data_IF_938429608078
#
_entry.id   IF_938429608078
#
_cell.length_a   1.000
_cell.length_b   1.000
_cell.length_c   1.000
_cell.angle_alpha   90.00
_cell.angle_beta   90.00
_cell.angle_gamma   90.00
#
_symmetry.space_group_name_H-M   'P 1'
#
loop_
_entity.id
_entity.type
_entity.pdbx_description
1 polymer ?
#
# COMPACT_ATOMS: atom_id res chain seq x y z
N UNK A 1 15.40 32.00 -71.03
CA UNK A 1 15.77 30.57 -70.43
C UNK A 1 16.56 30.56 -69.33
N UNK A 2 15.55 29.92 -67.95
CA UNK A 2 15.65 29.40 -66.86
C UNK A 2 15.75 30.41 -65.78
N UNK A 3 14.62 30.01 -64.72
CA UNK A 3 15.04 30.50 -63.25
C UNK A 3 16.13 29.40 -62.39
N UNK A 4 16.80 30.25 -61.87
CA UNK A 4 17.66 30.19 -60.81
C UNK A 4 17.05 30.94 -59.46
N UNK A 5 17.08 30.40 -58.05
CA UNK A 5 16.39 30.99 -56.69
C UNK A 5 15.68 30.99 -56.24
N UNK A 6 14.61 29.69 -56.19
CA UNK A 6 13.72 29.78 -54.70
C UNK A 6 13.63 27.86 -54.42
N UNK A 7 14.92 27.76 -53.42
CA UNK A 7 14.94 26.37 -52.86
C UNK A 7 16.00 26.75 -51.97
N UNK A 8 15.59 27.66 -50.79
CA UNK A 8 16.65 27.33 -49.54
C UNK A 8 15.78 27.84 -48.27
N UNK A 9 14.16 27.56 -48.07
CA UNK A 9 13.18 27.77 -47.05
C UNK A 9 12.50 26.93 -46.55
N UNK A 10 12.20 25.95 -46.89
CA UNK A 10 11.85 24.76 -46.36
C UNK A 10 12.16 23.68 -45.68
N UNK A 11 13.50 23.38 -44.98
CA UNK A 11 13.97 22.52 -44.41
C UNK A 11 14.33 22.84 -42.61
N UNK A 12 13.82 24.66 -42.35
CA UNK A 12 14.67 24.86 -41.39
C UNK A 12 12.76 24.90 -39.71
N UNK A 13 11.82 24.41 -40.73
CA UNK A 13 10.79 24.77 -39.69
C UNK A 13 9.88 23.52 -39.12
N UNK A 14 11.16 22.16 -39.61
CA UNK A 14 10.60 20.82 -38.85
C UNK A 14 11.28 20.21 -37.75
N UNK A 15 12.36 21.48 -36.99
CA UNK A 15 12.79 21.15 -35.84
C UNK A 15 12.58 21.57 -34.98
N UNK A 16 11.31 21.81 -34.76
CA UNK A 16 10.84 22.51 -33.34
C UNK A 16 9.85 22.01 -32.92
N UNK A 17 9.25 20.67 -33.38
CA UNK A 17 8.20 20.17 -32.43
C UNK A 17 8.54 18.75 -31.98
N UNK A 18 10.14 18.63 -31.83
CA UNK A 18 10.24 17.12 -30.21
C UNK A 18 9.83 18.09 -29.06
N UNK A 19 8.54 17.76 -29.53
CA UNK A 19 7.85 18.13 -27.72
C UNK A 19 7.78 16.09 -27.63
N UNK A 20 8.44 15.78 -26.73
CA UNK A 20 8.31 14.83 -26.17
C UNK A 20 7.35 13.53 -25.91
N UNK A 21 6.77 13.13 -26.92
CA UNK A 21 5.47 12.16 -26.95
C UNK A 21 5.57 11.60 -25.79
N UNK A 22 5.19 11.91 -24.62
CA UNK A 22 5.25 10.96 -23.66
C UNK A 22 3.81 10.11 -23.91
N UNK A 23 4.24 8.50 -23.45
CA UNK A 23 3.23 7.78 -24.11
C UNK A 23 2.31 7.70 -23.31
N UNK A 24 0.98 7.86 -23.51
CA UNK A 24 0.00 7.38 -23.23
C UNK A 24 -0.31 6.37 -22.19
N UNK A 25 -0.80 6.09 -21.06
CA UNK A 25 -1.27 4.59 -20.58
C UNK A 25 -2.32 5.02 -19.83
N UNK A 26 -3.22 3.70 -19.62
CA UNK A 26 -4.64 3.94 -18.62
C UNK A 26 -4.13 2.56 -18.04
N UNK A 27 -4.32 2.47 -16.79
CA UNK A 27 -3.95 1.03 -15.64
C UNK A 27 -5.32 0.95 -15.18
N UNK A 28 -5.63 -0.67 -14.60
CA UNK A 28 -6.52 -0.61 -13.85
C UNK A 28 -5.93 -1.42 -12.53
N UNK A 29 -6.17 -1.17 -11.70
CA UNK A 29 -5.78 -2.11 -10.16
C UNK A 29 -6.43 -2.25 -9.06
N UNK A 30 -6.12 -3.32 -8.57
CA UNK A 30 -7.23 -3.76 -7.40
C UNK A 30 -6.35 -3.92 -6.15
N UNK A 31 -7.46 -2.98 -5.11
CA UNK A 31 -6.63 -3.11 -3.97
C UNK A 31 -6.89 -3.62 -2.73
N UNK A 32 -7.44 -4.44 -2.57
CA UNK A 32 -7.87 -5.28 -1.69
C UNK A 32 -7.53 -5.66 0.04
N UNK A 33 -7.91 -5.22 1.34
CA UNK A 33 -8.04 -5.24 2.62
C UNK A 33 -8.60 -6.54 3.04
N UNK A 34 -7.65 -7.89 3.92
CA UNK A 34 -8.33 -8.82 4.24
C UNK A 34 -7.90 -8.66 6.02
N UNK A 35 -8.60 -8.78 6.94
CA UNK A 35 -8.02 -8.73 8.39
C UNK A 35 -8.62 -10.44 8.89
N UNK A 36 -7.89 -10.76 10.24
CA UNK A 36 -7.74 -12.19 10.27
C UNK A 36 -8.52 -12.37 11.35
N UNK A 37 -9.56 -13.35 11.69
CA UNK A 37 -10.37 -13.40 12.63
C UNK A 37 -11.70 -13.06 12.93
N UNK A 38 -12.22 -12.37 14.00
CA UNK A 38 -13.34 -11.92 13.82
C UNK A 38 -13.71 -10.63 13.36
N UNK A 39 -13.05 -9.81 13.06
CA UNK A 39 -12.89 -8.56 12.53
C UNK A 39 -13.04 -9.05 10.94
N UNK A 40 -12.19 -9.68 10.42
CA UNK A 40 -12.34 -10.82 9.19
C UNK A 40 -13.83 -10.89 8.28
N UNK A 41 -14.11 -11.63 9.25
CA UNK A 41 -15.70 -12.69 9.07
C UNK A 41 -16.46 -10.84 9.29
N UNK A 42 -16.22 -9.53 9.82
CA UNK A 42 -17.14 -9.03 10.01
C UNK A 42 -16.97 -7.97 9.06
N UNK A 43 -16.14 -8.15 8.43
CA UNK A 43 -15.58 -6.98 7.38
C UNK A 43 -16.15 -7.78 5.66
N UNK A 44 -16.18 -9.39 5.60
CA UNK A 44 -16.80 -9.70 4.49
C UNK A 44 -18.67 -9.63 5.05
N UNK A 45 -19.03 -10.06 6.01
CA UNK A 45 -20.59 -9.74 6.19
C UNK A 45 -20.94 -8.66 6.08
N UNK A 46 -20.42 -7.49 6.41
CA UNK A 46 -20.79 -5.92 6.19
C UNK A 46 -20.12 -5.01 5.70
N UNK A 47 -19.05 -5.20 5.33
CA UNK A 47 -18.29 -4.46 4.73
C UNK A 47 -18.51 -3.93 3.61
N UNK A 48 -19.57 -4.06 3.06
CA UNK A 48 -20.26 -4.14 1.20
C UNK A 48 -19.36 -4.31 0.03
N UNK A 49 -19.05 -3.97 -0.61
CA UNK A 49 -18.86 -4.69 -2.00
C UNK A 49 -17.27 -4.26 -1.63
N UNK A 50 -16.77 -3.16 -1.82
CA UNK A 50 -15.24 -2.83 -1.54
C UNK A 50 -14.52 -3.33 -0.13
N UNK A 51 -14.72 -4.30 0.74
CA UNK A 51 -14.19 -4.74 1.74
C UNK A 51 -14.58 -5.92 1.10
N UNK A 52 -15.25 -6.94 0.42
CA UNK A 52 -15.26 -8.29 0.15
C UNK A 52 -14.33 -8.15 -1.08
N UNK A 53 -14.48 -7.38 -2.38
CA UNK A 53 -13.80 -7.49 -3.43
C UNK A 53 -12.53 -7.10 -3.87
N UNK A 54 -12.66 -6.18 -2.83
CA UNK A 54 -11.32 -5.08 -3.27
C UNK A 54 -11.98 -3.73 -3.57
N UNK A 55 -11.23 -2.63 -3.70
CA UNK A 55 -11.34 -1.32 -4.39
C UNK A 55 -10.73 -1.33 -5.40
N UNK A 56 -11.47 -1.32 -7.26
CA UNK A 56 -10.41 -1.00 -8.25
C UNK A 56 -10.18 0.97 -8.43
N UNK A 57 -9.01 1.06 -8.38
CA UNK A 57 -8.29 2.32 -9.09
C UNK A 57 -8.25 1.93 -10.61
N UNK A 58 -9.03 3.53 -11.18
CA UNK A 58 -8.47 3.19 -12.76
C UNK A 58 -7.61 4.83 -12.45
N UNK A 59 -6.04 4.31 -13.53
CA UNK A 59 -5.37 5.20 -13.28
C UNK A 59 -5.01 5.53 -15.10
N UNK A 60 -5.38 6.97 -15.55
CA UNK A 60 -5.30 7.79 -16.76
C UNK A 60 -3.99 8.36 -16.94
N UNK A 61 -2.74 8.39 -17.58
CA UNK A 61 -1.69 9.39 -17.77
C UNK A 61 -1.88 9.65 -18.87
N UNK A 62 -1.99 10.82 -19.15
CA UNK A 62 -1.72 11.55 -20.78
C UNK A 62 -0.63 12.75 -20.42
N UNK A 63 0.20 12.69 -21.16
CA UNK A 63 1.62 14.00 -20.74
C UNK A 63 1.94 14.01 -19.35
N UNK A 64 1.00 15.25 -19.19
CA UNK A 64 1.69 15.78 -17.74
C UNK A 64 0.53 15.64 -16.71
N UNK A 65 -0.70 14.94 -17.38
CA UNK A 65 -1.78 15.07 -16.34
C UNK A 65 -1.81 13.77 -15.82
N UNK A 66 -2.26 13.53 -14.97
CA UNK A 66 -2.53 11.57 -13.91
C UNK A 66 -3.98 12.03 -13.67
N UNK A 67 -4.95 11.42 -14.13
CA UNK A 67 -6.11 10.80 -13.32
C UNK A 67 -6.01 9.46 -12.60
N UNK A 68 -6.44 9.53 -11.19
CA UNK A 68 -7.24 8.40 -10.47
C UNK A 68 -8.65 8.22 -9.98
N UNK A 69 -9.29 7.07 -10.09
CA UNK A 69 -10.59 7.40 -10.36
C UNK A 69 -10.98 6.13 -9.76
N UNK A 70 -11.27 6.15 -8.29
CA UNK A 70 -12.29 4.89 -7.68
C UNK A 70 -14.12 5.15 -7.96
N UNK A 71 -14.68 4.51 -7.53
CA UNK A 71 -16.48 4.33 -8.11
C UNK A 71 -16.65 5.89 -7.40
N UNK A 72 -16.32 6.23 -6.03
CA UNK A 72 -16.97 7.78 -6.08
C UNK A 72 -16.11 9.46 -5.71
N UNK A 73 -14.84 8.84 -6.02
CA UNK A 73 -13.62 9.90 -6.11
C UNK A 73 -12.94 9.99 -6.80
N UNK A 74 -12.63 10.96 -7.53
CA UNK A 74 -11.45 11.03 -8.41
C UNK A 74 -10.38 11.98 -8.17
N UNK A 75 -8.82 11.78 -8.40
CA UNK A 75 -7.74 12.44 -7.85
C UNK A 75 -7.51 13.12 -9.62
N UNK A 76 -7.31 14.48 -10.07
CA UNK A 76 -6.11 14.85 -11.29
C UNK A 76 -5.22 15.83 -10.61
N UNK A 77 -3.58 14.76 -10.87
CA UNK A 77 -2.75 15.63 -10.63
C UNK A 77 -2.41 16.15 -12.13
N UNK A 78 -2.07 17.29 -12.15
CA UNK A 78 -1.71 18.32 -13.14
C UNK A 78 -0.25 18.91 -13.16
N UNK A 79 0.95 18.39 -13.70
CA UNK A 79 2.55 18.82 -13.32
C UNK A 79 2.24 20.42 -14.26
N UNK A 80 1.92 20.60 -15.29
CA UNK A 80 1.98 21.70 -16.23
C UNK A 80 1.57 23.32 -14.70
N UNK A 81 0.31 22.43 -14.41
CA UNK A 81 -0.63 23.47 -13.26
C UNK A 81 0.16 24.06 -12.06
N UNK A 82 0.70 22.43 -11.43
CA UNK A 82 1.00 22.39 -10.30
C UNK A 82 -0.25 22.28 -9.01
N UNK A 83 -1.03 21.61 -9.80
CA UNK A 83 -2.34 21.23 -8.79
C UNK A 83 -2.43 19.78 -9.23
N UNK A 84 -3.31 19.42 -7.98
CA UNK A 84 -4.13 18.32 -7.39
C UNK A 84 -5.41 19.04 -7.21
N UNK A 85 -6.36 18.05 -8.08
CA UNK A 85 -7.80 17.92 -7.96
C UNK A 85 -8.45 17.40 -7.56
N UNK A 86 -9.33 17.49 -6.33
CA UNK A 86 -9.88 16.27 -5.15
C UNK A 86 -11.41 16.32 -5.84
N UNK A 87 -12.00 15.10 -6.36
CA UNK A 87 -13.52 15.51 -7.41
C UNK A 87 -14.17 14.60 -6.76
N UNK A 88 -15.00 14.72 -6.03
CA UNK A 88 -16.24 14.04 -5.66
C UNK A 88 -17.18 13.77 -6.81
N UNK A 89 -17.31 12.59 -7.30
CA UNK A 89 -17.84 12.39 -8.34
C UNK A 89 -19.69 11.92 -7.95
N UNK A 90 -20.21 11.92 -6.97
CA UNK A 90 -21.47 11.99 -6.09
C UNK A 90 -21.96 13.48 -6.22
N UNK A 91 -21.09 14.17 -5.70
CA UNK A 91 -21.44 15.45 -5.86
C UNK A 91 -21.00 16.36 -7.01
N UNK A 92 -20.27 15.95 -7.99
CA UNK A 92 -20.31 16.77 -8.72
C UNK A 92 -19.29 18.17 -8.47
N UNK A 93 -18.80 18.03 -7.47
CA UNK A 93 -17.67 19.07 -7.34
C UNK A 93 -16.59 18.77 -7.05
N UNK A 94 -15.45 19.74 -6.90
CA UNK A 94 -14.10 19.14 -7.14
C UNK A 94 -13.46 20.63 -5.95
N UNK A 95 -12.15 20.11 -5.30
CA UNK A 95 -11.39 21.56 -4.75
C UNK A 95 -10.12 21.45 -5.16
N UNK A 96 -9.37 22.13 -5.74
CA UNK A 96 -7.73 22.72 -6.13
C UNK A 96 -7.24 22.80 -5.25
N UNK A 97 -6.06 21.81 -4.75
CA UNK A 97 -4.60 22.48 -3.86
C UNK A 97 -3.74 22.14 -5.05
N UNK A 98 -2.50 23.36 -5.00
CA UNK A 98 -1.95 23.93 -5.47
C UNK A 98 -0.25 23.28 -4.71
N UNK A 99 0.50 22.60 -5.39
CA UNK A 99 1.53 22.24 -4.46
C UNK A 99 2.38 22.73 -3.96
N UNK A 100 2.79 24.38 -4.11
CA UNK A 100 2.79 25.34 -2.81
C UNK A 100 2.07 25.03 -1.77
N UNK A 101 1.24 24.78 -1.88
CA UNK A 101 0.17 24.78 -0.71
C UNK A 101 0.19 23.74 0.26
N UNK A 102 0.17 22.00 -0.54
CA UNK A 102 0.14 20.60 -0.18
C UNK A 102 1.50 21.12 0.56
N UNK A 103 2.58 21.77 0.11
CA UNK A 103 4.32 21.99 0.81
C UNK A 103 4.22 22.75 2.04
N UNK A 104 3.64 23.73 2.11
CA UNK A 104 3.40 24.21 2.93
C UNK A 104 2.75 23.86 4.15
N UNK A 105 1.69 22.99 4.24
CA UNK A 105 1.15 21.74 5.12
C UNK A 105 1.76 21.24 5.55
N UNK A 106 2.36 20.39 4.63
CA UNK A 106 2.96 19.46 5.13
C UNK A 106 4.34 20.07 6.24
N UNK A 107 4.94 21.15 5.90
CA UNK A 107 5.79 21.86 6.55
C UNK A 107 5.66 22.24 7.74
N UNK A 108 4.18 23.00 8.11
CA UNK A 108 3.64 22.91 9.43
C UNK A 108 3.46 21.91 9.77
N UNK A 109 3.16 20.83 9.28
CA UNK A 109 3.05 19.42 9.89
C UNK A 109 4.47 18.99 10.88
N UNK A 110 5.10 18.99 9.68
CA UNK A 110 6.48 18.53 10.18
C UNK A 110 7.01 19.66 11.53
N UNK A 111 6.31 20.70 11.26
CA UNK A 111 7.25 22.04 12.41
C UNK A 111 6.46 21.42 13.86
N UNK A 112 4.73 20.66 13.43
CA UNK A 112 3.92 20.95 14.72
C UNK A 112 4.69 19.41 15.45
N UNK A 113 4.70 18.50 14.42
CA UNK A 113 5.42 16.90 14.96
C UNK A 113 6.72 17.22 15.68
N UNK A 114 7.62 18.25 15.25
CA UNK A 114 8.78 18.63 15.88
C UNK A 114 8.42 19.09 17.29
N UNK A 115 7.49 19.78 17.31
CA UNK A 115 7.43 20.95 18.76
C UNK A 115 6.40 19.42 19.71
N UNK A 116 5.65 18.78 19.07
CA UNK A 116 4.97 17.70 19.86
C UNK A 116 5.68 16.64 20.59
N UNK A 117 7.17 16.83 20.40
CA UNK A 117 8.05 15.50 20.58
C UNK A 117 7.89 14.30 19.45
N UNK A 118 8.85 13.12 19.79
CA UNK A 118 7.93 11.87 19.37
C UNK A 118 6.91 11.36 19.39
N UNK A 119 5.68 10.75 18.64
CA UNK A 119 4.69 10.57 19.00
C UNK A 119 4.19 9.84 20.47
N UNK A 120 3.46 10.26 20.96
CA UNK A 120 3.18 8.98 22.53
C UNK A 120 3.30 7.40 21.91
N UNK A 121 3.64 7.41 22.54
CA UNK A 121 3.56 5.26 22.30
C UNK A 121 1.84 5.53 22.33
N UNK A 122 1.78 4.42 21.34
CA UNK A 122 0.02 3.85 21.29
C UNK A 122 -0.29 3.79 22.91
N UNK A 123 -1.55 4.09 23.14
CA UNK A 123 -1.94 3.85 24.73
C UNK A 123 -1.82 2.65 25.31
N UNK A 124 -0.96 2.47 25.74
CA UNK A 124 -1.13 1.45 27.02
C UNK A 124 -2.02 1.35 27.54
N UNK A 125 -2.91 0.51 27.87
CA UNK A 125 -3.43 0.22 28.46
C UNK A 125 -2.75 -0.51 30.14
N UNK A 126 -2.45 0.67 30.79
CA UNK A 126 -1.79 0.18 32.28
C UNK A 126 -0.90 1.57 32.60
N UNK A 127 -2.12 2.50 33.30
CA UNK A 127 -1.55 3.72 33.91
C UNK A 127 -0.85 3.28 35.14
N UNK A 128 0.32 2.29 35.61
CA UNK A 128 1.30 2.60 36.28
C UNK A 128 3.02 2.57 36.07
N UNK A 129 3.51 3.19 34.90
CA UNK A 129 4.82 3.38 35.21
C UNK A 129 5.39 5.08 35.39
N UNK A 130 6.17 4.88 36.26
CA UNK A 130 7.32 5.92 36.30
C UNK A 130 8.21 6.73 35.95
N UNK A 131 8.71 7.58 35.53
CA UNK A 131 9.43 8.78 34.27
C UNK A 131 10.23 7.70 34.13
N UNK A 132 10.72 7.16 34.56
CA UNK A 132 12.23 6.57 34.01
C UNK A 132 12.55 4.83 33.15
N UNK A 133 11.43 5.08 32.23
CA UNK A 133 11.93 3.72 31.89
C UNK A 133 12.36 4.35 30.39
N UNK A 134 13.86 3.44 30.14
CA UNK A 134 14.06 3.46 28.89
C UNK A 134 13.18 3.00 27.93
N UNK A 135 12.88 3.53 26.53
CA UNK A 135 12.59 3.26 25.82
C UNK A 135 12.38 1.98 25.07
N UNK A 136 11.77 0.81 24.93
CA UNK A 136 12.62 -0.66 24.63
C UNK A 136 12.96 -0.03 23.46
N UNK A 137 14.42 -0.75 23.22
CA UNK A 137 15.08 -0.42 21.62
C UNK A 137 14.55 -1.63 21.08
N UNK A 138 14.62 -1.53 19.42
CA UNK A 138 14.03 -2.18 18.24
C UNK A 138 15.50 -3.05 17.71
N UNK A 139 15.03 -3.76 17.38
CA UNK A 139 16.08 -4.74 15.78
C UNK A 139 15.15 -5.07 15.19
N UNK A 140 15.37 -4.37 13.48
CA UNK A 140 14.77 -4.89 12.84
C UNK A 140 15.75 -5.55 11.43
N UNK A 141 15.55 -6.72 11.06
CA UNK A 141 15.97 -7.62 10.24
C UNK A 141 15.40 -7.21 8.92
N UNK A 142 16.03 -7.19 7.70
CA UNK A 142 15.44 -7.14 6.24
C UNK A 142 15.97 -8.51 5.75
N UNK A 143 15.39 -9.23 4.54
CA UNK A 143 15.92 -10.23 3.93
C UNK A 143 14.72 -10.04 2.30
N UNK A 144 15.77 -10.23 0.95
CA UNK A 144 15.23 -9.96 -0.05
C UNK A 144 15.30 -11.45 -0.42
N UNK A 145 14.36 -12.31 -1.41
CA UNK A 145 14.77 -13.35 -1.96
C UNK A 145 14.07 -13.84 -3.34
N UNK A 146 14.69 -14.29 -4.34
CA UNK A 146 13.74 -14.92 -5.05
C UNK A 146 13.33 -16.14 -4.82
N UNK A 147 11.95 -16.44 -4.61
CA UNK A 147 11.52 -17.75 -4.09
C UNK A 147 11.80 -19.05 -5.24
N UNK A 148 12.05 -18.97 -6.35
CA UNK A 148 12.20 -19.82 -7.82
C UNK A 148 10.17 -19.85 -8.20
N UNK A 149 9.46 -19.50 -7.38
CA UNK A 149 8.25 -19.68 -7.60
C UNK A 149 7.53 -18.91 -8.95
N UNK A 150 6.93 -19.43 -10.12
CA UNK A 150 6.60 -18.91 -11.24
C UNK A 150 5.07 -19.23 -11.02
N UNK A 151 4.07 -18.36 -11.86
CA UNK A 151 2.75 -18.31 -12.05
C UNK A 151 2.58 -16.85 -13.15
N UNK A 152 1.14 -17.54 -13.91
CA UNK A 152 0.27 -16.72 -14.85
C UNK A 152 -0.47 -15.74 -13.77
N UNK A 153 -0.43 -14.16 -14.30
CA UNK A 153 -1.35 -13.65 -13.53
C UNK A 153 -1.53 -12.71 -14.38
N UNK A 154 -3.27 -12.50 -14.60
CA UNK A 154 -3.58 -12.01 -15.95
C UNK A 154 -3.20 -11.78 -16.97
N UNK A 155 -2.94 -12.94 -17.47
CA UNK A 155 -1.60 -13.65 -18.33
C UNK A 155 -0.73 -13.01 -18.56
N UNK A 156 -0.33 -12.24 -17.35
CA UNK A 156 1.38 -12.09 -17.29
C UNK A 156 1.95 -13.23 -16.86
N UNK A 157 3.22 -13.74 -17.08
CA UNK A 157 4.32 -14.36 -16.77
C UNK A 157 5.21 -14.10 -15.82
N UNK A 158 4.83 -14.83 -14.36
CA UNK A 158 5.51 -13.63 -13.31
C UNK A 158 6.59 -14.52 -12.27
N UNK A 159 7.19 -14.27 -12.05
CA UNK A 159 8.43 -14.51 -11.29
C UNK A 159 8.34 -13.86 -9.83
N UNK A 160 8.46 -14.75 -8.40
CA UNK A 160 8.21 -14.25 -7.55
C UNK A 160 9.62 -13.71 -6.98
N UNK A 161 9.42 -12.57 -6.02
CA UNK A 161 10.51 -11.88 -4.80
C UNK A 161 9.77 -11.64 -4.00
N UNK A 162 10.41 -12.19 -2.54
CA UNK A 162 9.84 -11.90 -1.45
C UNK A 162 10.91 -11.14 -0.26
N UNK A 163 10.17 -10.13 -0.06
CA UNK A 163 11.01 -9.33 1.22
C UNK A 163 10.33 -9.27 2.25
N UNK A 164 10.95 -9.98 3.37
CA UNK A 164 11.01 -10.28 4.72
C UNK A 164 11.56 -8.85 5.52
N UNK A 165 10.63 -7.90 6.47
CA UNK A 165 11.00 -7.63 7.52
C UNK A 165 10.19 -7.95 8.84
N UNK A 166 11.81 -8.21 10.14
CA UNK A 166 10.91 -8.62 10.92
C UNK A 166 11.40 -7.81 11.87
N UNK A 167 10.69 -7.15 12.92
CA UNK A 167 10.81 -6.01 14.19
C UNK A 167 10.80 -6.46 15.38
N UNK A 168 11.87 -6.69 16.25
CA UNK A 168 11.48 -7.29 17.71
C UNK A 168 12.32 -6.69 18.29
N UNK A 169 11.89 -6.79 19.82
CA UNK A 169 12.49 -5.44 21.05
C UNK A 169 14.37 -6.32 21.03
N UNK A 170 15.48 -5.26 21.05
CA UNK A 170 16.68 -5.56 21.51
C UNK A 170 16.78 -6.48 22.08
N UNK A 171 17.59 -7.67 22.15
CA UNK A 171 18.16 -8.75 23.04
C UNK A 171 16.60 -9.97 23.19
N UNK A 172 15.62 -9.40 22.02
CA UNK A 172 14.59 -10.82 22.11
C UNK A 172 15.04 -11.46 21.03
N UNK A 173 14.57 -12.77 20.45
CA UNK A 173 14.20 -13.68 19.25
C UNK A 173 13.18 -13.68 18.80
N UNK A 174 12.88 -14.02 17.48
CA UNK A 174 11.83 -14.26 17.06
C UNK A 174 10.59 -14.78 17.76
N UNK A 175 10.85 -16.13 18.62
CA UNK A 175 10.10 -16.65 19.54
C UNK A 175 9.34 -15.89 20.67
N UNK A 176 10.34 -14.92 21.47
CA UNK A 176 9.81 -14.51 22.39
C UNK A 176 8.73 -13.12 21.69
N UNK A 177 8.06 -13.27 20.35
CA UNK A 177 7.12 -12.10 19.93
C UNK A 177 8.05 -11.11 18.93
N UNK A 178 7.14 -11.07 18.07
CA UNK A 178 8.28 -10.28 16.84
C UNK A 178 6.83 -9.85 15.82
N UNK A 179 7.10 -8.89 14.96
CA UNK A 179 6.28 -8.66 13.97
C UNK A 179 6.95 -8.82 13.02
N UNK A 180 6.48 -9.80 11.84
CA UNK A 180 6.92 -9.89 10.57
C UNK A 180 5.72 -9.34 9.66
N UNK A 181 6.12 -8.42 8.37
CA UNK A 181 5.90 -7.94 7.02
C UNK A 181 6.48 -9.14 6.14
N UNK A 182 5.39 -9.70 5.61
CA UNK A 182 6.33 -10.33 3.94
C UNK A 182 5.38 -9.78 3.14
N UNK A 183 6.14 -9.51 2.41
CA UNK A 183 5.95 -8.68 0.87
C UNK A 183 6.14 -9.74 -0.30
N UNK A 184 4.89 -10.40 -0.72
CA UNK A 184 5.89 -11.56 -1.77
C UNK A 184 4.87 -10.57 -3.29
N UNK A 185 6.33 -10.10 -4.02
CA UNK A 185 6.12 -9.76 -4.85
C UNK A 185 5.64 -10.51 -6.83
N UNK A 186 5.22 -10.24 -7.04
CA UNK A 186 5.38 -11.17 -8.45
C UNK A 186 5.57 -10.04 -9.57
N UNK A 187 6.58 -10.61 -9.94
CA UNK A 187 7.16 -9.43 -11.52
C UNK A 187 7.31 -10.59 -12.66
N UNK A 188 6.92 -9.28 -13.75
CA UNK A 188 6.52 -10.19 -14.65
C UNK A 188 7.77 -8.99 -15.51
N UNK A 189 7.95 -9.55 -17.01
CA UNK A 189 8.79 -8.53 -17.32
C UNK A 189 8.59 -7.43 -17.65
N UNK A 190 9.13 -6.25 -17.89
CA UNK A 190 9.09 -4.62 -18.27
C UNK A 190 8.09 -4.60 -18.88
N UNK A 191 7.01 -3.77 -18.55
CA UNK A 191 5.76 -3.84 -19.72
C UNK A 191 6.24 -2.11 -19.33
N UNK A 192 6.66 -1.35 -21.23
CA UNK A 192 7.01 -0.60 -21.17
C UNK A 192 5.92 0.41 -20.63
N UNK A 193 4.60 0.81 -21.12
CA UNK A 193 3.81 1.46 -20.71
C UNK A 193 3.69 1.98 -19.21
N UNK A 194 3.92 0.79 -18.71
CA UNK A 194 3.89 1.48 -17.26
C UNK A 194 5.58 2.24 -16.64
N UNK A 195 6.26 2.65 -17.63
CA UNK A 195 7.30 3.24 -17.57
C UNK A 195 7.20 4.78 -17.34
N UNK A 196 5.78 5.04 -18.11
CA UNK A 196 5.42 6.50 -18.69
C UNK A 196 4.74 6.79 -16.71
N UNK A 197 4.27 5.59 -16.22
CA UNK A 197 3.53 6.16 -14.94
C UNK A 197 4.78 6.61 -13.76
N UNK A 198 5.91 5.54 -13.85
CA UNK A 198 6.83 5.53 -13.11
C UNK A 198 7.77 6.67 -13.32
N UNK A 199 7.82 7.54 -14.54
CA UNK A 199 8.38 8.91 -14.76
C UNK A 199 7.75 9.84 -14.55
N UNK A 200 6.36 9.57 -14.58
CA UNK A 200 5.46 10.89 -14.17
C UNK A 200 5.17 10.88 -12.74
N UNK A 201 5.28 9.76 -11.61
CA UNK A 201 5.41 9.95 -10.47
C UNK A 201 6.61 10.32 -10.10
N UNK A 202 8.21 10.40 -10.39
CA UNK A 202 8.98 10.69 -10.44
C UNK A 202 8.76 12.12 -10.49
N UNK A 203 8.83 12.68 -11.33
CA UNK A 203 8.55 14.09 -12.07
C UNK A 203 7.30 15.14 -11.10
N UNK A 204 6.22 14.17 -10.67
CA UNK A 204 5.57 14.85 -9.52
C UNK A 204 5.98 14.30 -8.47
N UNK A 205 6.90 13.47 -7.49
CA UNK A 205 7.79 13.72 -6.73
C UNK A 205 8.88 14.82 -6.30
N UNK A 206 9.56 14.68 -7.29
CA UNK A 206 10.84 16.06 -7.46
C UNK A 206 10.10 17.18 -7.37
N UNK A 207 8.87 17.28 -7.97
CA UNK A 207 8.37 19.12 -8.28
C UNK A 207 7.71 19.12 -6.65
N UNK A 208 6.75 18.33 -5.64
CA UNK A 208 6.73 18.21 -4.71
C UNK A 208 7.42 18.28 -3.08
N UNK A 209 8.38 17.17 -3.37
CA UNK A 209 9.49 16.94 -2.24
C UNK A 209 10.96 17.33 -2.76
N UNK A 210 11.31 17.73 -3.60
CA UNK A 210 12.52 17.94 -3.56
C UNK A 210 12.84 18.93 -2.36
N UNK A 211 12.21 20.36 -2.74
CA UNK A 211 12.31 21.38 -1.95
C UNK A 211 12.03 21.08 -0.15
N UNK A 212 11.33 20.37 0.03
CA UNK A 212 11.22 19.65 1.58
C UNK A 212 12.51 18.97 1.73
N UNK A 213 12.76 17.80 0.59
CA UNK A 213 14.03 16.83 0.74
C UNK A 213 15.14 17.71 1.28
N UNK A 214 15.63 18.67 0.51
CA UNK A 214 16.65 19.31 0.65
C UNK A 214 16.40 20.16 2.64
N UNK A 215 15.46 20.55 3.04
CA UNK A 215 15.80 21.09 4.36
C UNK A 215 15.73 19.99 5.41
N UNK A 216 14.72 18.84 4.70
CA UNK A 216 14.92 17.26 5.86
C UNK A 216 16.15 17.05 5.75
N UNK A 217 17.08 17.08 4.84
CA UNK A 217 18.52 17.01 4.48
C UNK A 217 18.92 16.72 5.43
N UNK A 218 19.34 18.47 5.56
CA UNK A 218 20.33 19.11 6.35
C UNK A 218 20.14 18.58 7.84
N UNK A 219 18.55 18.62 7.98
CA UNK A 219 18.05 18.24 9.71
C UNK A 219 18.39 17.11 9.80
N UNK A 220 18.22 16.21 9.37
CA UNK A 220 18.43 14.47 9.59
C UNK A 220 20.12 14.41 9.64
N UNK A 221 20.84 15.05 9.07
CA UNK A 221 22.65 14.95 8.95
C UNK A 221 22.93 14.14 9.96
N UNK A 222 22.48 14.96 11.46
CA UNK A 222 23.40 14.35 12.50
C UNK A 222 22.70 13.10 12.90
N UNK A 223 20.92 12.95 12.65
CA UNK A 223 20.80 11.89 13.45
C UNK A 223 21.05 10.10 12.23
N UNK A 224 21.06 10.62 10.79
CA UNK A 224 22.12 9.74 9.88
C UNK A 224 23.59 9.31 10.29
N UNK A 225 24.27 10.32 10.74
CA UNK A 225 25.39 9.91 11.25
C UNK A 225 25.39 9.11 12.34
N UNK A 226 24.31 9.24 14.13
CA UNK A 226 24.37 8.41 14.10
C UNK A 226 23.28 7.41 14.71
N UNK A 227 23.29 6.93 13.24
CA UNK A 227 22.62 5.30 12.65
C UNK A 227 23.53 4.98 11.41
N UNK A 228 25.03 4.65 11.50
CA UNK A 228 25.60 4.12 10.90
C UNK A 228 24.36 2.76 9.69
N UNK A 229 24.06 1.99 10.53
CA UNK A 229 23.43 1.01 10.48
C UNK A 229 22.31 1.02 9.16
N UNK A 230 21.97 2.52 8.79
CA UNK A 230 20.75 2.49 7.91
C UNK A 230 21.64 2.81 6.31
N UNK A 231 22.71 3.43 6.52
CA UNK A 231 23.74 3.30 5.25
C UNK A 231 23.99 2.61 4.85
N UNK A 232 24.22 1.10 5.50
CA UNK A 232 24.23 -0.03 5.50
C UNK A 232 23.10 -1.24 4.48
N UNK A 233 21.99 -0.41 5.18
CA UNK A 233 20.65 -1.25 4.91
C UNK A 233 20.24 -0.71 3.55
N UNK A 234 20.69 0.65 3.14
CA UNK A 234 20.46 1.11 1.67
C UNK A 234 21.38 0.71 0.86
N UNK A 235 22.51 0.14 1.53
CA UNK A 235 23.51 0.14 0.10
C UNK A 235 23.21 -1.98 -0.15
N UNK A 236 22.79 -2.38 0.69
CA UNK A 236 22.04 -3.95 0.85
C UNK A 236 20.74 -3.58 -0.45
N UNK A 237 19.65 -3.07 0.00
CA UNK A 237 18.92 -2.50 -1.04
C UNK A 237 18.94 -2.54 -2.36
N UNK A 238 19.95 -1.29 -2.39
CA UNK A 238 20.36 -0.56 -3.86
C UNK A 238 21.23 -2.06 -4.56
N UNK A 239 21.84 -3.05 -3.65
CA UNK A 239 22.75 -4.31 -4.27
C UNK A 239 21.42 -5.33 -4.75
N UNK A 240 20.40 -5.05 -4.48
CA UNK A 240 19.26 -6.14 -4.52
C UNK A 240 17.66 -5.91 -5.10
N UNK A 241 18.49 -4.54 -6.16
CA UNK A 241 17.53 -3.85 -6.71
C UNK A 241 17.52 -4.47 -8.25
N UNK A 242 18.38 -5.14 -8.41
CA UNK A 242 18.13 -6.12 -10.02
C UNK A 242 17.22 -7.05 -9.57
N UNK A 243 17.40 -7.43 -8.01
CA UNK A 243 16.15 -8.83 -8.16
C UNK A 243 14.63 -7.91 -8.20
N UNK A 244 14.25 -6.65 -8.57
CA UNK A 244 13.35 -6.65 -8.29
C UNK A 244 12.82 -5.78 -9.43
N UNK A 245 13.75 -6.09 -10.79
CA UNK A 245 13.57 -5.15 -12.18
C UNK A 245 12.06 -6.41 -12.91
N UNK A 246 11.70 -5.22 -13.06
CA UNK A 246 10.16 -6.20 -13.70
C UNK A 246 8.89 -5.13 -13.39
N UNK A 247 7.95 -5.06 -13.90
CA UNK A 247 6.85 -4.63 -13.71
C UNK A 247 6.15 -5.48 -12.91
N UNK A 248 5.60 -5.02 -11.66
CA UNK A 248 4.80 -5.57 -10.39
C UNK A 248 3.29 -5.85 -10.70
N UNK A 249 3.02 -6.93 -10.96
CA UNK A 249 1.56 -7.44 -11.69
C UNK A 249 0.88 -7.62 -10.53
N UNK A 250 1.26 -7.99 -8.60
CA UNK A 250 0.83 -8.60 -8.05
C UNK A 250 1.37 -8.39 -6.66
N UNK A 251 1.19 -7.33 -5.44
CA UNK A 251 1.93 -7.39 -4.31
C UNK A 251 1.31 -8.33 -3.40
N UNK A 252 1.15 -8.96 -2.52
CA UNK A 252 0.43 -9.23 -1.20
C UNK A 252 1.78 -9.02 -0.18
N UNK A 253 0.98 -8.55 1.03
CA UNK A 253 1.74 -7.87 2.54
C UNK A 253 1.17 -8.43 3.33
N UNK A 254 1.80 -9.05 3.69
CA UNK A 254 1.00 -9.82 5.27
C UNK A 254 1.53 -9.11 6.54
N UNK A 255 0.61 -8.79 7.20
CA UNK A 255 1.29 -8.74 8.55
C UNK A 255 1.41 -9.87 9.82
N UNK A 256 2.16 -9.99 10.42
CA UNK A 256 2.00 -11.15 11.29
C UNK A 256 3.03 -10.78 12.82
N UNK A 257 2.10 -11.64 13.70
CA UNK A 257 2.65 -11.90 14.61
C UNK A 257 3.61 -13.47 15.19
N UNK A 258 4.71 -13.09 15.26
CA UNK A 258 5.63 -14.70 15.32
C UNK A 258 5.77 -14.70 16.92
N UNK A 259 5.74 -15.98 17.25
CA UNK A 259 5.72 -16.24 19.01
C UNK A 259 5.03 -17.25 19.45
N UNK A 260 4.78 -17.82 20.42
CA UNK A 260 3.89 -18.85 20.96
C UNK A 260 2.74 -18.16 20.51
N UNK A 261 1.55 -18.85 20.01
CA UNK A 261 0.35 -18.70 20.31
C UNK A 261 -0.34 -18.70 22.12
N UNK A 262 -0.39 -18.14 22.72
CA UNK A 262 -0.57 -17.82 24.25
C UNK A 262 -0.91 -17.61 25.00
N UNK A 263 -1.27 -16.01 23.92
CA UNK A 263 -1.96 -14.77 24.98
C UNK A 263 -2.98 -13.84 24.02
N UNK A 264 -3.54 -14.22 23.26
CA UNK A 264 -4.84 -14.26 22.49
C UNK A 264 -5.79 -14.83 23.38
N UNK A 265 -5.94 -13.91 24.89
CA UNK A 265 -7.22 -14.35 25.53
C UNK A 265 -8.18 -13.95 24.32
N UNK A 266 -9.23 -14.64 24.08
CA UNK A 266 -10.20 -14.32 23.27
C UNK A 266 -10.88 -13.31 24.75
N UNK A 267 -11.31 -11.87 24.21
CA UNK A 267 -12.13 -11.51 25.51
C UNK A 267 -13.38 -11.93 24.91
N UNK A 268 -13.91 -13.08 25.53
CA UNK A 268 -15.17 -13.93 25.74
C UNK A 268 -15.74 -12.30 26.86
N UNK A 269 -16.93 -12.26 25.76
CA UNK A 269 -17.60 -11.53 26.56
C UNK A 269 -17.92 -12.02 27.98
N UNK A 270 -17.69 -11.35 28.68
CA UNK A 270 -18.61 -11.40 30.32
C UNK A 270 -19.69 -11.55 30.48
N UNK A 271 -20.59 -12.49 30.77
CA UNK A 271 -22.10 -13.02 30.98
C UNK A 271 -22.20 -11.50 31.84
N UNK A 272 -23.04 -10.99 31.51
CA UNK A 272 -23.71 -9.92 32.32
C UNK A 272 -23.99 -10.52 33.56
N UNK A 273 -23.78 -10.11 35.42
CA UNK A 273 -24.81 -10.52 35.81
C UNK A 273 -26.24 -10.60 35.93
N UNK A 274 -27.04 -11.67 35.26
CA UNK A 274 -28.29 -11.66 35.47
C UNK A 274 -28.77 -11.36 37.04
N UNK A 275 -29.31 -10.34 36.85
CA UNK A 275 -30.61 -9.96 38.06
C UNK A 275 -31.65 -10.72 38.86
N UNK A 276 -31.16 -11.39 39.85
CA UNK A 276 -32.27 -12.21 41.14
C UNK A 276 -33.34 -12.36 40.65
N UNK A 277 -33.74 -13.52 40.43
CA UNK A 277 -35.29 -14.17 40.38
C UNK A 277 -34.99 -15.59 41.37
N UNK A 278 -35.29 -15.72 42.27
CA UNK A 278 -35.72 -17.05 43.68
C UNK A 278 -36.23 -18.07 42.79
N UNK A 279 -35.65 -19.15 43.19
CA UNK A 279 -36.36 -20.37 43.55
C UNK A 279 -37.13 -21.48 42.54
N UNK A 280 -36.12 -22.58 42.48
CA UNK A 280 -36.91 -24.09 42.29
C UNK A 280 -35.91 -24.95 41.51
N UNK A 281 -35.43 -26.33 42.18
CA UNK A 281 -34.87 -27.32 41.57
C UNK A 281 -35.41 -28.24 42.20
N UNK A 282 -35.08 -29.81 41.41
CA UNK A 282 -34.71 -30.15 40.19
C UNK A 282 -35.79 -31.08 39.44
N UNK A 283 -35.51 -31.71 38.11
CA UNK A 283 -34.94 -32.86 38.51
C UNK A 283 -34.36 -33.68 36.99
N UNK A 284 -33.41 -34.58 37.08
CA UNK A 284 -31.87 -35.42 36.92
C UNK A 284 -32.83 -36.32 35.07
N UNK A 285 -32.08 -36.07 34.08
CA UNK A 285 -32.17 -37.59 33.66
C UNK A 285 -31.39 -37.07 32.39
N UNK A 286 -29.96 -37.15 31.64
CA UNK A 286 -29.35 -38.87 32.00
C UNK A 286 -28.84 -38.73 30.38
N UNK A 287 -27.25 -38.65 30.27
CA UNK A 287 -26.62 -39.04 29.41
C UNK A 287 -26.47 -40.09 28.71
N UNK A 288 -26.66 -40.49 27.60
CA UNK A 288 -25.82 -41.89 27.18
C UNK A 288 -26.14 -41.91 25.11
N UNK A 289 -25.41 -42.33 24.27
CA UNK A 289 -25.66 -42.56 22.57
C UNK A 289 -25.33 -41.68 22.00
N UNK A 290 -24.00 -40.97 21.28
CA UNK A 290 -23.35 -42.53 20.91
C UNK A 290 -23.92 -42.78 19.27
N UNK A 291 -22.66 -42.11 18.29
CA UNK A 291 -22.40 -43.23 17.16
C UNK A 291 -22.67 -42.25 15.93
N UNK A 292 -22.62 -42.28 15.00
CA UNK A 292 -23.02 -42.57 13.75
C UNK A 292 -22.88 -41.45 12.72
N UNK A 293 -21.41 -40.68 11.61
CA UNK A 293 -22.17 -39.88 10.87
C UNK A 293 -20.46 -39.49 9.80
N UNK A 294 -19.95 -40.39 9.27
CA UNK A 294 -19.21 -40.44 8.57
C UNK A 294 -19.47 -40.58 7.09
N UNK A 295 -19.73 -39.56 6.57
CA UNK A 295 -18.96 -39.37 4.84
C UNK A 295 -19.36 -37.78 4.44
N UNK A 296 -18.58 -37.71 3.37
CA UNK A 296 -18.17 -36.67 2.18
C UNK A 296 -18.22 -35.30 2.35
N UNK A 297 -16.95 -35.01 1.97
CA UNK A 297 -16.29 -33.69 1.36
C UNK A 297 -15.07 -34.26 1.08
N UNK A 298 -14.54 -34.73 -0.63
CA UNK A 298 -14.40 -34.37 -1.35
C UNK A 298 -13.21 -33.68 -1.24
N UNK A 299 -11.94 -34.10 -1.97
CA UNK A 299 -10.59 -33.34 -1.93
C UNK A 299 -10.75 -32.42 -2.93
N UNK A 300 -10.54 -31.13 -2.30
CA UNK A 300 -9.72 -30.02 -2.81
C UNK A 300 -8.54 -29.74 -2.53
N UNK A 301 -7.85 -29.56 -3.50
CA UNK A 301 -6.51 -29.54 -3.18
C UNK A 301 -6.08 -27.78 -2.79
N UNK A 302 -5.73 -28.07 -1.54
CA UNK A 302 -5.23 -26.78 -0.86
C UNK A 302 -3.62 -27.24 -1.35
N UNK A 303 -3.34 -26.42 -2.14
CA UNK A 303 -1.75 -26.06 -1.77
C UNK A 303 -0.95 -25.60 -0.84
N UNK A 304 -0.29 -26.37 -0.20
CA UNK A 304 0.47 -25.98 1.29
C UNK A 304 1.31 -25.11 1.57
N UNK A 305 0.92 -23.89 1.41
CA UNK A 305 1.99 -22.96 1.70
C UNK A 305 2.15 -23.54 3.22
N UNK A 306 3.51 -23.90 3.58
CA UNK A 306 3.95 -24.09 4.70
C UNK A 306 3.94 -22.84 5.90
N UNK A 307 2.98 -22.86 6.16
CA UNK A 307 2.39 -21.77 7.16
C UNK A 307 3.63 -22.46 7.92
N UNK A 308 5.02 -21.39 8.70
CA UNK A 308 5.98 -21.71 9.72
C UNK A 308 4.60 -21.76 11.32
N UNK A 309 4.60 -22.55 11.45
CA UNK A 309 3.65 -23.13 12.84
C UNK A 309 3.36 -22.13 13.70
N UNK A 310 4.04 -21.13 13.81
CA UNK A 310 4.67 -20.43 15.04
C UNK A 310 4.37 -18.65 14.68
N UNK A 311 3.65 -18.61 13.32
CA UNK A 311 3.22 -17.11 12.90
C UNK A 311 1.78 -17.13 12.77
N UNK A 312 1.18 -15.80 13.26
CA UNK A 312 -0.54 -15.86 12.60
C UNK A 312 -0.75 -14.58 12.56
N UNK A 313 -0.65 -14.57 10.63
CA UNK A 313 -1.32 -13.55 9.77
C UNK A 313 -2.65 -12.23 10.73
N UNK A 314 -2.45 -11.43 10.88
CA UNK A 314 -3.35 -10.44 11.25
C UNK A 314 -3.73 -9.36 10.14
N UNK A 315 -3.29 -9.30 8.82
CA UNK A 315 -3.78 -8.70 8.03
C UNK A 315 -2.81 -8.82 6.86
N UNK A 316 -3.61 -8.89 5.41
CA UNK A 316 -3.14 -9.26 4.58
C UNK A 316 -3.76 -8.02 3.59
N UNK A 317 -2.87 -7.15 2.83
CA UNK A 317 -3.06 -6.47 1.93
C UNK A 317 -2.55 -7.17 0.34
N UNK A 318 -3.28 -6.64 -0.60
CA UNK A 318 -3.30 -7.28 -1.95
C UNK A 318 -3.11 -6.31 -2.85
N UNK A 319 -2.55 -5.83 -3.80
CA UNK A 319 -2.68 -4.82 -4.78
C UNK A 319 -1.88 -5.73 -6.57
N UNK A 320 -3.10 -5.75 -7.54
CA UNK A 320 -3.21 -6.41 -8.22
C UNK A 320 -3.50 -5.20 -9.99
N UNK A 321 -2.14 -5.48 -10.55
CA UNK A 321 -2.84 -4.68 -11.85
C UNK A 321 -3.52 -5.52 -12.93
N UNK A 322 -4.54 -5.86 -13.02
CA UNK A 322 -5.74 -5.79 -13.69
C UNK A 322 -5.43 -6.00 -15.46
N UNK A 323 -5.38 -4.19 -15.50
CA UNK A 323 -4.95 -4.24 -17.22
C UNK A 323 -4.29 -3.13 -17.53
N UNK A 324 -3.37 -3.17 -18.69
CA UNK A 324 -2.45 -2.34 -19.00
C UNK A 324 -3.51 -1.58 -20.60
N UNK A 325 -3.45 -0.67 -20.78
CA UNK A 325 -3.60 0.04 -22.24
C UNK A 325 -2.83 1.23 -22.88
N UNK A 326 -2.69 1.78 -23.94
CA UNK A 326 -1.76 2.62 -24.33
C UNK A 326 -2.87 4.04 -24.75
N UNK A 327 -4.27 3.67 -25.10
CA UNK A 327 -5.20 4.24 -25.84
C UNK A 327 -5.55 5.27 -24.68
N UNK A 328 -5.54 6.38 -24.20
CA UNK A 328 -5.80 7.40 -23.23
C UNK A 328 -6.66 8.62 -24.16
N UNK A 329 -8.26 8.63 -23.68
CA UNK A 329 -8.78 10.36 -24.28
C UNK A 329 -8.83 11.27 -23.09
N UNK A 330 -8.68 12.83 -23.90
CA UNK A 330 -8.03 13.46 -23.45
C UNK A 330 -9.36 13.61 -21.98
N UNK A 331 -11.04 13.37 -22.31
CA UNK A 331 -11.92 13.35 -21.14
C UNK A 331 -11.54 12.36 -20.20
N UNK A 332 -10.52 11.73 -20.21
CA UNK A 332 -10.01 10.70 -19.39
C UNK A 332 -9.12 11.07 -18.28
N UNK A 333 -8.53 12.28 -18.79
CA UNK A 333 -7.17 13.52 -18.02
C UNK A 333 -7.98 14.75 -17.70
N UNK A 334 -9.46 14.70 -17.59
CA UNK A 334 -9.92 16.38 -17.79
C UNK A 334 -11.12 16.35 -16.56
N UNK A 335 -11.59 17.36 -15.68
CA UNK A 335 -12.68 17.47 -14.69
C UNK A 335 -13.45 17.27 -16.05
N UNK A 336 -14.51 16.05 -15.10
CA UNK A 336 -16.33 15.83 -15.91
C UNK A 336 -16.91 17.16 -15.84
N UNK A 337 -17.47 17.13 -17.44
CA UNK A 337 -18.16 18.05 -17.98
C UNK A 337 -19.42 18.44 -16.75
N UNK A 338 -19.87 19.43 -16.07
CA UNK A 338 -20.58 19.97 -15.74
C UNK A 338 -20.44 19.90 -13.61
N UNK A 339 -19.19 19.47 -13.52
CA UNK A 339 -18.48 19.80 -12.05
C UNK A 339 -18.47 21.49 -11.99
N UNK A 340 -18.69 21.15 -10.14
CA UNK A 340 -18.59 22.73 -9.91
C UNK A 340 -17.48 22.91 -8.99
N UNK A 341 -16.20 23.91 -8.83
CA UNK A 341 -15.13 24.48 -7.91
C UNK A 341 -15.86 24.43 -6.38
N UNK A 342 -15.51 23.84 -5.79
CA UNK A 342 -15.89 24.10 -4.35
C UNK A 342 -14.32 24.55 -3.30
N UNK A 343 -14.89 25.72 -2.56
CA UNK A 343 -13.61 25.85 -1.51
C UNK A 343 -13.06 25.18 -0.50
#
# INVERSE_FOLDING_TARGET
>A
MNCRRASAVCVVCLMLMAQGLYADVKTEERTRFEFAGVLGGMAKLFGGRAAREGEVTKIALKGNRRMSTTADAAELIDLNEEKIYQIDLKKKTYTVLTFEEMRRQMQEAMAKAKASGPPPAAPSQDNSAKPDQQQPEFTMDFKLEESGRKRTINGYETREVVATVTVREKNKTEKDGAMRLVSSMWLAPQISAMKELDDFNIRYAQKLYLPIAQDMAVQMAPAMAAYPGLAGAMGKLEAERVNLDGTTILTEVRFEAVGEPGQQKQAQPQPQPESDKQTGVPTSLGGLLGGLGRRAVRNDEKSAEKSDERSASIMTMRDELLKVSTVVADSEVAIPAGFKQTK
#
